data_IF_905985415226
#
_entry.id   IF_905985415226
#
_cell.length_a   1.000
_cell.length_b   1.000
_cell.length_c   1.000
_cell.angle_alpha   90.00
_cell.angle_beta   90.00
_cell.angle_gamma   90.00
#
_symmetry.space_group_name_H-M   'P 1'
#
loop_
_entity.id
_entity.type
_entity.pdbx_description
1 polymer ?
#
# COMPACT_ATOMS: atom_id res chain seq x y z
N UNK A 1 21.23 -7.82 -15.90
CA UNK A 1 21.34 -5.90 -15.74
C UNK A 1 21.66 -5.99 -16.93
N UNK A 2 20.29 -4.99 -17.34
CA UNK A 2 21.04 -4.20 -18.74
C UNK A 2 22.31 -3.05 -18.39
N UNK A 3 22.88 -3.06 -19.65
CA UNK A 3 23.88 -1.97 -19.66
C UNK A 3 23.33 -0.38 -19.59
N UNK A 4 24.08 0.73 -18.72
CA UNK A 4 23.68 1.65 -18.34
C UNK A 4 23.35 2.19 -19.70
N UNK A 5 23.96 2.39 -20.82
CA UNK A 5 23.90 3.07 -22.09
C UNK A 5 22.66 2.77 -22.84
N UNK A 6 22.26 1.11 -22.87
CA UNK A 6 21.22 0.46 -23.22
C UNK A 6 20.01 1.21 -22.65
N UNK A 7 19.52 1.53 -21.24
CA UNK A 7 18.48 1.47 -20.91
C UNK A 7 18.15 3.53 -21.31
N UNK A 8 19.25 4.03 -21.44
CA UNK A 8 19.31 5.84 -21.86
C UNK A 8 19.02 5.49 -23.41
N UNK A 9 19.59 4.18 -24.27
CA UNK A 9 19.03 4.57 -25.44
C UNK A 9 17.65 4.13 -25.98
N UNK A 10 17.17 3.13 -25.08
CA UNK A 10 16.03 2.73 -25.25
C UNK A 10 15.25 3.71 -24.72
N UNK A 11 14.94 4.85 -24.14
CA UNK A 11 13.89 5.89 -23.54
C UNK A 11 14.46 6.17 -24.59
N UNK A 12 15.15 7.20 -24.75
CA UNK A 12 15.58 7.87 -26.20
C UNK A 12 14.65 7.35 -27.21
N UNK A 13 14.70 6.22 -27.78
CA UNK A 13 14.06 5.44 -28.63
C UNK A 13 12.53 5.70 -28.88
N UNK A 14 12.32 5.59 -27.07
CA UNK A 14 10.90 5.02 -26.75
C UNK A 14 9.89 6.43 -26.84
N UNK A 15 10.91 7.80 -26.28
CA UNK A 15 9.90 9.45 -26.93
C UNK A 15 10.19 9.49 -28.38
N UNK A 16 11.04 8.88 -29.30
CA UNK A 16 11.01 9.68 -30.62
C UNK A 16 10.40 8.61 -31.45
N UNK A 17 9.47 6.94 -30.81
CA UNK A 17 8.80 6.13 -31.19
C UNK A 17 7.61 6.71 -31.59
N UNK A 18 7.09 8.09 -30.93
CA UNK A 18 5.98 8.80 -31.69
C UNK A 18 4.63 8.20 -31.80
N UNK A 19 3.48 8.93 -31.51
CA UNK A 19 1.80 8.71 -31.63
C UNK A 19 1.43 7.06 -31.31
N UNK A 20 1.97 6.65 -30.33
CA UNK A 20 1.34 5.05 -29.93
C UNK A 20 1.45 5.49 -28.46
N UNK A 21 0.35 4.45 -28.00
CA UNK A 21 0.07 4.21 -26.36
C UNK A 21 0.88 2.93 -26.32
N UNK A 22 2.22 3.19 -25.07
CA UNK A 22 3.23 2.12 -24.68
C UNK A 22 2.59 1.77 -23.41
N UNK A 23 2.63 0.98 -23.18
CA UNK A 23 2.39 0.06 -21.35
C UNK A 23 3.42 -0.31 -20.96
N UNK A 24 4.12 -0.01 -19.99
CA UNK A 24 5.82 -0.17 -19.57
C UNK A 24 5.52 -1.25 -18.12
N UNK A 25 6.00 -2.06 -18.34
CA UNK A 25 6.57 -3.14 -16.80
C UNK A 25 7.78 -2.68 -16.72
N UNK A 26 8.25 -1.84 -15.90
CA UNK A 26 9.75 -2.04 -15.08
C UNK A 26 9.98 -1.92 -13.67
N UNK A 27 11.01 -2.36 -13.14
CA UNK A 27 11.52 -1.85 -11.84
C UNK A 27 12.42 -0.95 -11.20
N UNK A 28 12.84 -0.69 -12.50
CA UNK A 28 13.54 0.95 -12.60
C UNK A 28 12.74 2.18 -12.26
N UNK A 29 13.03 2.95 -11.15
CA UNK A 29 12.38 4.44 -10.91
C UNK A 29 12.79 5.42 -11.91
N UNK A 30 14.14 5.63 -12.68
CA UNK A 30 14.70 6.10 -13.37
C UNK A 30 14.31 6.03 -14.74
N UNK A 31 14.28 5.03 -15.09
CA UNK A 31 13.67 4.82 -16.65
C UNK A 31 12.48 5.20 -16.74
N UNK A 32 11.28 4.93 -15.74
CA UNK A 32 9.97 5.33 -15.38
C UNK A 32 9.73 6.34 -15.30
N UNK A 33 10.50 7.06 -14.52
CA UNK A 33 10.66 8.63 -14.72
C UNK A 33 10.64 9.26 -15.97
N UNK A 34 11.27 9.19 -16.97
CA UNK A 34 12.04 9.80 -18.16
C UNK A 34 10.70 8.82 -19.03
N UNK A 35 10.20 7.99 -19.17
CA UNK A 35 9.28 7.16 -20.12
C UNK A 35 8.00 7.42 -19.75
N UNK A 36 7.37 7.54 -18.14
CA UNK A 36 5.86 7.36 -18.30
C UNK A 36 5.10 8.61 -18.06
N UNK A 37 4.06 9.03 -18.61
CA UNK A 37 3.49 10.15 -18.67
C UNK A 37 2.18 9.99 -17.39
N UNK A 38 1.90 8.75 -16.94
CA UNK A 38 0.90 8.34 -15.93
C UNK A 38 1.49 7.22 -15.52
N UNK A 39 1.22 6.70 -14.40
CA UNK A 39 0.90 5.42 -13.53
C UNK A 39 0.08 4.85 -13.22
N UNK A 40 -0.12 3.48 -13.39
CA UNK A 40 -1.19 2.97 -13.11
C UNK A 40 -0.56 2.00 -11.79
N UNK A 41 -1.00 1.84 -10.03
CA UNK A 41 -0.50 1.68 -9.43
C UNK A 41 -1.71 0.10 -8.86
N UNK A 42 -1.51 -0.60 -8.76
CA UNK A 42 -2.01 -1.95 -8.42
C UNK A 42 -1.84 -2.18 -6.81
N UNK A 43 -2.68 -2.17 -6.11
CA UNK A 43 -2.79 -2.29 -4.56
C UNK A 43 -4.06 -2.73 -4.22
N UNK A 44 -3.47 -3.80 -3.14
CA UNK A 44 -5.28 -4.53 -2.15
C UNK A 44 -5.84 -5.05 -3.77
N UNK A 45 -5.82 -5.67 -4.80
CA UNK A 45 -6.68 -5.93 -5.80
C UNK A 45 -7.35 -4.80 -6.43
N UNK A 46 -7.00 -3.39 -6.27
CA UNK A 46 -7.29 -2.28 -6.85
C UNK A 46 -6.49 -1.63 -7.37
N UNK A 47 -7.05 -0.52 -8.45
CA UNK A 47 -5.90 -0.08 -9.95
C UNK A 47 -6.35 1.08 -9.45
N UNK A 48 -5.13 2.58 -8.82
CA UNK A 48 -5.48 3.21 -8.98
C UNK A 48 -4.38 4.13 -9.96
N UNK A 49 -5.21 5.30 -10.63
CA UNK A 49 -4.48 6.03 -11.62
C UNK A 49 -4.00 7.35 -10.89
N UNK A 50 -2.38 7.02 -11.26
CA UNK A 50 -2.17 8.64 -11.01
C UNK A 50 -1.51 8.87 -12.28
N UNK A 51 -1.82 10.72 -12.62
CA UNK A 51 -1.05 11.79 -13.46
C UNK A 51 0.34 11.79 -13.60
N UNK A 52 1.03 12.25 -14.54
CA UNK A 52 2.13 12.55 -14.01
C UNK A 52 3.55 11.35 -14.08
N UNK A 53 4.55 11.55 -13.97
CA UNK A 53 5.79 11.21 -13.65
C UNK A 53 6.08 10.38 -12.33
N UNK A 54 6.97 9.16 -12.28
CA UNK A 54 6.78 8.48 -11.30
C UNK A 54 7.64 8.98 -9.70
N UNK A 55 8.18 10.55 -9.73
CA UNK A 55 8.11 11.14 -8.50
C UNK A 55 7.19 11.44 -8.41
N UNK A 56 6.33 11.99 -9.33
CA UNK A 56 5.05 13.04 -8.57
C UNK A 56 4.03 11.79 -7.72
N UNK A 57 4.21 10.76 -8.93
CA UNK A 57 3.42 9.48 -8.10
C UNK A 57 3.94 9.18 -6.88
N UNK A 58 4.96 8.68 -6.40
CA UNK A 58 5.96 8.64 -5.11
C UNK A 58 5.18 9.43 -4.31
N UNK A 59 5.66 10.92 -4.36
CA UNK A 59 5.45 12.21 -3.13
C UNK A 59 3.75 11.80 -2.82
N UNK A 60 2.24 12.05 -4.20
CA UNK A 60 1.35 11.99 -3.89
C UNK A 60 0.71 10.73 -3.21
N UNK A 61 1.52 9.88 -3.06
CA UNK A 61 1.38 8.27 -2.60
C UNK A 61 1.52 8.89 -0.67
N UNK A 62 3.19 9.00 -0.57
CA UNK A 62 3.50 9.44 0.60
C UNK A 62 2.71 10.56 1.50
N UNK A 63 2.22 11.69 0.81
CA UNK A 63 1.19 12.60 1.35
C UNK A 63 -0.32 11.82 1.35
N UNK A 64 -1.08 11.11 0.67
CA UNK A 64 -2.17 10.60 1.12
C UNK A 64 -2.17 9.55 2.18
N UNK A 65 -0.83 8.59 2.40
CA UNK A 65 -0.44 8.03 3.31
C UNK A 65 -0.43 8.72 4.87
N UNK A 66 0.41 9.37 4.42
CA UNK A 66 0.64 10.44 6.04
C UNK A 66 -0.85 11.21 6.56
N UNK A 67 -1.94 11.38 5.47
CA UNK A 67 -3.08 12.15 5.37
C UNK A 67 -3.97 11.10 5.78
N UNK A 68 -4.24 9.43 5.88
CA UNK A 68 -4.74 8.90 6.20
C UNK A 68 -4.36 7.98 7.89
N UNK A 69 -2.90 8.40 7.89
CA UNK A 69 -2.58 8.27 9.58
C UNK A 69 -3.17 9.14 10.52
N UNK A 70 -2.54 10.54 9.81
CA UNK A 70 -3.48 11.68 10.85
C UNK A 70 -4.78 11.44 11.14
N UNK A 71 -5.63 11.07 10.39
CA UNK A 71 -6.72 11.03 10.22
C UNK A 71 -7.40 9.84 11.39
N UNK A 72 -6.21 8.52 11.04
CA UNK A 72 -6.87 7.95 12.12
C UNK A 72 -6.72 8.38 13.42
N UNK A 73 -5.29 8.51 13.63
CA UNK A 73 -4.83 8.77 14.81
C UNK A 73 -5.74 10.18 15.85
N UNK A 74 -6.09 10.81 14.38
CA UNK A 74 -7.77 11.62 15.52
C UNK A 74 -8.89 11.28 15.77
N UNK A 75 -9.16 9.75 14.95
CA UNK A 75 -10.17 9.49 15.17
C UNK A 75 -10.12 8.54 16.40
N UNK A 76 -8.54 7.93 16.50
CA UNK A 76 -8.80 6.80 17.58
C UNK A 76 -8.53 7.41 19.04
N UNK A 77 -8.16 8.75 18.90
CA UNK A 77 -7.62 9.90 20.22
C UNK A 77 -9.12 10.33 20.58
N UNK A 78 -10.20 10.68 19.83
CA UNK A 78 -11.88 10.78 19.84
C UNK A 78 -12.19 9.63 21.03
N UNK A 79 -12.42 8.41 19.77
CA UNK A 79 -12.50 7.32 20.06
C UNK A 79 -12.38 6.84 21.64
N UNK A 80 -10.89 7.11 22.46
CA UNK A 80 -10.59 7.09 23.63
C UNK A 80 -11.11 7.98 24.76
N UNK A 81 -11.66 9.23 24.06
CA UNK A 81 -11.82 10.14 24.84
C UNK A 81 -13.09 9.92 24.86
N UNK A 82 -13.92 9.26 24.36
CA UNK A 82 -15.42 8.87 24.32
C UNK A 82 -15.35 7.65 25.44
N UNK A 83 -14.36 6.88 24.93
CA UNK A 83 -14.58 5.60 25.76
C UNK A 83 -14.48 6.19 27.27
N UNK A 84 -13.41 6.91 27.27
CA UNK A 84 -12.79 7.67 29.38
C UNK A 84 -14.42 8.24 29.97
N UNK A 85 -14.95 9.21 28.50
CA UNK A 85 -15.89 9.49 28.96
C UNK A 85 -17.52 8.54 29.67
N UNK A 86 -17.30 7.74 29.34
CA UNK A 86 -18.22 6.92 29.15
C UNK A 86 -18.12 5.72 30.58
N UNK A 87 -16.99 5.55 30.35
CA UNK A 87 -16.61 4.76 31.51
C UNK A 87 -16.77 5.51 33.18
N UNK A 88 -16.17 6.58 33.24
CA UNK A 88 -16.03 7.54 34.23
C UNK A 88 -17.79 8.20 34.77
N UNK A 89 -18.73 8.10 33.12
CA UNK A 89 -19.88 8.51 33.83
C UNK A 89 -20.95 7.17 34.15
N UNK A 90 -20.18 6.15 33.60
CA UNK A 90 -21.56 4.83 33.83
C UNK A 90 -20.95 4.28 35.59
N UNK A 91 -19.06 4.14 35.48
CA UNK A 91 -19.19 3.52 36.52
C UNK A 91 -19.70 4.60 37.94
N UNK A 92 -20.07 5.77 37.32
CA UNK A 92 -20.03 6.77 38.77
C UNK A 92 -22.01 6.56 39.30
N UNK A 93 -22.36 5.90 38.23
CA UNK A 93 -23.64 6.06 38.47
C UNK A 93 -23.83 5.46 39.96
N UNK A 94 -23.49 4.19 40.48
CA UNK A 94 -23.70 3.64 42.07
C UNK A 94 -23.11 4.59 42.81
N UNK A 95 -22.82 5.62 42.62
CA UNK A 95 -22.49 6.84 43.84
C UNK A 95 -23.12 8.62 42.99
N UNK A 96 -24.17 8.45 44.23
CA UNK A 96 -25.29 9.71 44.16
C UNK A 96 -25.06 10.21 43.43
N UNK A 97 -26.66 10.38 42.89
CA UNK A 97 -28.00 11.27 42.14
C UNK A 97 -27.43 12.41 41.74
N UNK A 98 -26.25 13.86 41.69
CA UNK A 98 -26.42 14.23 40.78
C UNK A 98 -25.62 14.85 39.46
N UNK A 99 -26.04 13.50 38.86
CA UNK A 99 -25.93 14.49 37.22
C UNK A 99 -26.13 13.26 36.11
N UNK A 100 -28.15 12.95 36.40
CA UNK A 100 -28.34 11.90 35.63
C UNK A 100 -28.48 12.73 33.95
N UNK A 101 -28.40 13.58 34.02
CA UNK A 101 -28.21 14.03 32.41
C UNK A 101 -27.21 13.65 31.69
N UNK A 102 -26.09 13.92 32.21
CA UNK A 102 -24.46 13.28 31.97
C UNK A 102 -24.43 11.93 31.69
N UNK A 103 -25.46 11.03 32.86
CA UNK A 103 -25.67 9.77 32.47
C UNK A 103 -26.36 8.86 31.30
N UNK A 104 -27.20 10.04 31.14
CA UNK A 104 -28.12 9.61 29.54
C UNK A 104 -27.27 10.07 28.80
N UNK A 105 -26.79 10.88 28.62
CA UNK A 105 -25.47 11.34 27.40
C UNK A 105 -24.85 10.37 27.13
N UNK A 106 -23.88 9.85 28.51
CA UNK A 106 -22.98 8.65 28.32
C UNK A 106 -24.04 7.08 27.39
N UNK A 107 -24.60 6.63 28.30
CA UNK A 107 -25.54 5.60 27.39
C UNK A 107 -25.93 6.19 25.87
N UNK A 108 -26.06 7.38 25.31
CA UNK A 108 -26.43 7.51 24.44
C UNK A 108 -24.57 7.27 23.24
N UNK A 109 -23.77 8.36 24.15
CA UNK A 109 -22.26 7.93 23.46
C UNK A 109 -22.25 6.31 23.65
N UNK A 110 -22.02 5.64 24.72
CA UNK A 110 -21.91 4.49 24.33
C UNK A 110 -22.74 3.30 23.21
N UNK A 111 -24.13 3.59 22.79
CA UNK A 111 -24.94 3.13 22.35
C UNK A 111 -24.35 3.58 20.77
N UNK A 112 -23.67 4.26 21.02
CA UNK A 112 -23.16 5.44 18.60
C UNK A 112 -22.02 4.79 18.43
N UNK A 113 -20.97 4.11 20.30
CA UNK A 113 -19.44 3.35 19.90
C UNK A 113 -20.10 2.06 19.11
N UNK A 114 -20.95 1.79 20.31
CA UNK A 114 -21.42 -0.02 19.41
C UNK A 114 -22.16 -0.13 18.55
N UNK A 115 -22.86 0.91 17.77
CA UNK A 115 -23.21 0.92 16.08
C UNK A 115 -22.33 1.18 15.62
N UNK A 116 -20.84 2.22 15.52
CA UNK A 116 -20.31 2.20 15.18
C UNK A 116 -19.19 1.11 14.92
N UNK A 117 -18.79 0.28 15.62
CA UNK A 117 -18.16 -0.71 16.85
C UNK A 117 -18.52 -2.18 15.55
N UNK A 118 -20.05 -2.68 15.17
CA UNK A 118 -20.35 -3.20 14.71
C UNK A 118 -20.72 -3.51 13.11
N UNK A 119 -20.06 -2.13 12.64
CA UNK A 119 -19.43 -2.14 10.79
C UNK A 119 -18.52 -3.66 10.15
N UNK A 120 -18.27 -4.56 11.09
CA UNK A 120 -17.16 -5.39 10.91
C UNK A 120 -18.16 -6.66 10.68
N UNK A 121 -19.53 -7.15 11.01
CA UNK A 121 -19.94 -8.65 10.98
C UNK A 121 -20.61 -8.67 9.39
N UNK A 122 -21.39 -7.84 9.30
CA UNK A 122 -22.72 -8.10 8.31
C UNK A 122 -22.56 -7.43 7.26
N UNK A 123 -21.71 -6.36 6.76
CA UNK A 123 -21.69 -6.16 5.36
C UNK A 123 -23.55 -4.81 5.00
N UNK A 124 -24.27 -4.92 5.93
CA UNK A 124 -25.34 -3.70 5.82
C UNK A 124 -25.03 -2.56 6.01
N UNK A 125 -24.64 -1.33 5.07
CA UNK A 125 -24.99 0.20 5.19
C UNK A 125 -25.88 0.66 5.63
N UNK A 126 -26.05 1.12 7.11
CA UNK A 126 -27.14 2.08 7.11
C UNK A 126 -26.70 3.98 7.06
N UNK A 127 -27.43 4.53 6.36
CA UNK A 127 -27.45 6.35 6.65
C UNK A 127 -27.98 6.43 7.63
N UNK A 128 -27.02 7.25 8.57
CA UNK A 128 -27.73 8.07 9.72
C UNK A 128 -26.44 9.37 10.47
N UNK A 129 -26.52 9.98 9.36
CA UNK A 129 -25.92 11.62 9.69
C UNK A 129 -26.33 12.38 8.85
N UNK A 130 -26.17 13.73 9.53
CA UNK A 130 -26.08 14.66 8.32
C UNK A 130 -24.66 15.40 7.43
N UNK A 131 -24.16 14.76 8.77
CA UNK A 131 -22.48 14.74 8.13
C UNK A 131 -22.53 13.72 8.10
N UNK A 132 -21.67 13.35 6.88
CA UNK A 132 -21.95 11.41 6.44
C UNK A 132 -21.17 10.71 6.82
N UNK A 133 -20.70 9.48 6.74
CA UNK A 133 -20.17 8.26 7.47
C UNK A 133 -18.76 8.67 6.93
N UNK A 134 -18.03 8.78 8.42
CA UNK A 134 -16.96 8.57 8.71
C UNK A 134 -16.28 7.33 8.81
N UNK A 135 -15.74 7.25 7.61
CA UNK A 135 -15.08 5.39 7.54
C UNK A 135 -14.57 5.79 8.42
N UNK A 136 -14.08 4.78 9.02
CA UNK A 136 -13.09 4.37 10.39
C UNK A 136 -12.29 4.49 8.98
N UNK A 137 -10.97 5.00 9.60
CA UNK A 137 -9.61 5.28 8.66
C UNK A 137 -9.33 3.66 9.03
N UNK A 138 -8.87 3.02 7.90
CA UNK A 138 -8.33 1.54 8.45
C UNK A 138 -6.81 2.03 8.67
N UNK A 139 -5.83 1.73 9.08
CA UNK A 139 -4.49 2.10 9.58
C UNK A 139 -4.12 1.62 8.05
N UNK A 140 -3.21 2.97 7.20
CA UNK A 140 -2.89 2.28 6.05
C UNK A 140 -1.66 0.93 6.42
N UNK A 141 -2.09 -0.43 5.44
CA UNK A 141 -0.75 -1.21 5.83
C UNK A 141 0.32 -0.78 5.34
N UNK A 142 1.33 -0.97 6.50
CA UNK A 142 2.70 -1.14 5.93
C UNK A 142 2.85 -1.68 5.00
N UNK A 143 2.99 -1.31 3.63
CA UNK A 143 4.05 -2.79 2.74
C UNK A 143 5.25 -2.91 3.51
N UNK A 144 5.33 -4.20 4.30
CA UNK A 144 6.13 -4.98 4.51
C UNK A 144 6.85 -5.32 3.30
N UNK A 145 8.11 -4.99 2.70
CA UNK A 145 8.76 -5.12 1.60
C UNK A 145 9.26 -6.61 1.80
N UNK A 146 9.22 -7.36 0.87
CA UNK A 146 9.39 -9.11 1.28
C UNK A 146 10.66 -9.29 2.17
N UNK A 147 10.22 -9.31 3.50
CA UNK A 147 10.65 -9.19 4.86
C UNK A 147 11.08 -10.66 5.21
N UNK A 148 10.62 -11.45 4.44
CA UNK A 148 10.62 -13.00 4.77
C UNK A 148 11.08 -13.72 4.18
N UNK A 149 11.82 -13.28 2.55
CA UNK A 149 11.95 -13.89 1.38
C UNK A 149 13.67 -14.99 1.86
N UNK A 150 13.50 -15.54 2.95
CA UNK A 150 14.90 -16.28 3.08
C UNK A 150 15.33 -16.73 1.66
N UNK A 151 16.62 -16.74 0.97
CA UNK A 151 16.76 -17.65 -0.15
C UNK A 151 17.90 -18.70 0.36
N UNK A 152 16.84 -19.81 -0.18
CA UNK A 152 17.41 -20.78 0.25
C UNK A 152 19.15 -20.79 0.54
N UNK A 153 20.25 -21.33 1.36
CA UNK A 153 21.72 -21.58 1.14
C UNK A 153 22.02 -22.20 -0.20
N UNK A 154 22.79 -21.84 -0.98
CA UNK A 154 22.65 -22.58 -2.17
C UNK A 154 23.36 -23.45 -1.92
N UNK A 155 23.27 -24.59 -2.25
CA UNK A 155 23.92 -25.93 -1.76
C UNK A 155 25.46 -26.04 -2.43
N UNK A 156 26.44 -25.36 -1.54
CA UNK A 156 27.58 -25.31 -2.65
C UNK A 156 28.29 -27.18 -2.70
N UNK A 157 28.17 -26.86 -4.17
CA UNK A 157 29.06 -28.19 -4.93
C UNK A 157 30.05 -28.44 -4.40
N UNK A 158 30.10 -29.69 -3.24
CA UNK A 158 31.65 -29.91 -2.92
C UNK A 158 32.78 -30.31 -3.92
N UNK A 159 33.71 -30.30 -4.57
CA UNK A 159 34.61 -30.23 -4.94
C UNK A 159 34.61 -31.87 -6.09
N UNK A 160 34.86 -31.53 -7.28
CA UNK A 160 35.76 -32.53 -8.19
C UNK A 160 34.67 -32.33 -9.64
N UNK A 161 33.87 -32.13 -9.69
CA UNK A 161 33.16 -32.09 -11.21
C UNK A 161 32.80 -30.70 -11.83
N UNK A 162 33.11 -30.24 -12.63
CA UNK A 162 32.72 -29.39 -13.68
C UNK A 162 31.16 -29.18 -14.02
N UNK A 163 30.81 -28.06 -13.29
CA UNK A 163 29.17 -28.45 -13.26
C UNK A 163 28.63 -28.32 -15.31
N UNK A 164 29.66 -27.75 -15.97
CA UNK A 164 28.99 -27.96 -17.22
C UNK A 164 30.13 -29.00 -17.85
N UNK A 165 30.18 -29.80 -18.62
CA UNK A 165 31.16 -30.99 -19.26
C UNK A 165 30.69 -31.06 -20.38
N UNK A 166 31.97 -30.46 -21.35
CA UNK A 166 31.51 -30.62 -23.31
C UNK A 166 32.91 -31.23 -23.77
N UNK A 167 32.23 -32.41 -24.09
CA UNK A 167 33.16 -33.27 -24.61
C UNK A 167 32.69 -34.03 -26.08
N UNK A 168 33.79 -33.78 -27.28
CA UNK A 168 33.86 -34.00 -28.25
C UNK A 168 32.86 -33.23 -29.41
N UNK A 169 33.58 -31.88 -29.28
CA UNK A 169 33.08 -30.85 -30.31
C UNK A 169 33.80 -30.56 -31.07
N UNK A 170 33.09 -30.59 -32.32
CA UNK A 170 33.81 -30.38 -33.60
C UNK A 170 32.73 -29.19 -34.00
N UNK A 171 33.90 -28.03 -34.17
CA UNK A 171 33.61 -26.83 -35.02
C UNK A 171 33.72 -26.72 -36.24
N UNK A 172 32.65 -26.66 -37.56
CA UNK A 172 33.41 -26.67 -39.03
C UNK A 172 32.66 -25.11 -39.39
N UNK A 173 33.44 -24.06 -40.03
CA UNK A 173 32.70 -23.05 -40.51
C UNK A 173 31.89 -23.55 -41.83
N UNK A 174 31.01 -22.88 -42.41
CA UNK A 174 30.83 -22.93 -43.93
C UNK A 174 31.72 -22.01 -44.71
N UNK A 175 32.42 -22.78 -45.41
CA UNK A 175 33.20 -22.64 -46.51
C UNK A 175 33.95 -21.24 -46.64
N UNK A 176 35.22 -20.64 -46.17
CA UNK A 176 35.88 -19.54 -47.34
C UNK A 176 36.81 -20.44 -48.33
N UNK A 177 36.24 -20.48 -49.88
CA UNK A 177 36.68 -21.05 -50.76
C UNK A 177 38.11 -21.87 -50.95
#
# INVERSE_FOLDING_TARGET
HLDLEAVLWLGKHLEEWGEKTLVVVSHDRSFLNGVCTDIIHMENRTLAYYQGDYATFEAVREEKRQRQRKIFEQQEAKRREMEKFVDKHLHKGQSLVKDDAMVKQAKKVAKQMDRIGTLGMDGKKYKLSYDGPQQSAELPEEEKGLSGFNFPEVERVHGGVSSIQVKDVTFKYPHSA
#
